data_IF_078883807175
#
_entry.id   IF_078883807175
#
_cell.length_a   1.000
_cell.length_b   1.000
_cell.length_c   1.000
_cell.angle_alpha   90.00
_cell.angle_beta   90.00
_cell.angle_gamma   90.00
#
_symmetry.space_group_name_H-M   'P 1'
#
loop_
_entity.id
_entity.type
_entity.pdbx_description
1 polymer ?
#
# COMPACT_ATOMS: atom_id res chain seq x y z
N UNK A 1 16.82 38.04 -15.90
CA UNK A 1 17.34 37.03 -15.06
C UNK A 1 16.33 35.81 -15.42
N UNK A 2 15.37 35.47 -15.68
CA UNK A 2 14.92 34.09 -16.61
C UNK A 2 15.77 33.39 -17.58
N UNK A 3 16.63 33.97 -19.06
CA UNK A 3 17.51 33.52 -19.42
C UNK A 3 18.41 32.63 -18.59
N UNK A 4 19.18 33.14 -17.40
CA UNK A 4 20.46 32.03 -17.11
C UNK A 4 20.05 31.44 -16.02
N UNK A 5 18.31 31.20 -15.33
CA UNK A 5 18.17 30.06 -14.86
C UNK A 5 17.57 28.74 -15.91
N UNK A 6 16.81 28.82 -17.04
CA UNK A 6 17.10 28.14 -18.45
C UNK A 6 17.97 27.51 -18.82
N UNK A 7 19.28 28.50 -18.65
CA UNK A 7 20.94 27.88 -19.45
C UNK A 7 21.50 27.00 -18.20
N UNK A 8 21.24 27.14 -17.13
CA UNK A 8 21.35 26.39 -15.84
C UNK A 8 20.59 25.07 -15.84
N UNK A 9 19.48 24.92 -16.16
CA UNK A 9 18.75 23.46 -15.97
C UNK A 9 19.55 22.55 -17.26
N UNK A 10 19.39 23.08 -18.70
CA UNK A 10 19.46 22.68 -19.45
C UNK A 10 21.29 21.77 -19.12
N UNK A 11 22.15 22.67 -18.76
CA UNK A 11 23.81 22.20 -18.67
C UNK A 11 23.39 20.70 -17.62
N UNK A 12 22.60 20.83 -16.97
CA UNK A 12 22.42 20.06 -15.65
C UNK A 12 21.67 19.18 -16.04
N UNK A 13 21.23 18.34 -16.85
CA UNK A 13 20.40 17.65 -17.74
C UNK A 13 20.94 16.53 -18.70
N UNK A 14 22.67 16.36 -18.47
CA UNK A 14 22.85 15.15 -19.33
C UNK A 14 23.23 15.37 -20.70
N UNK A 15 24.13 16.01 -21.32
CA UNK A 15 24.88 16.40 -22.32
C UNK A 15 26.40 16.85 -21.86
N UNK A 16 27.24 15.87 -21.29
CA UNK A 16 28.89 16.41 -21.38
C UNK A 16 29.43 16.56 -22.51
N UNK A 17 29.05 17.14 -23.91
CA UNK A 17 29.91 17.03 -25.10
C UNK A 17 30.62 17.92 -24.69
N UNK A 18 32.03 17.45 -24.22
CA UNK A 18 33.34 17.77 -24.56
C UNK A 18 33.87 18.78 -23.67
N UNK A 19 34.37 18.90 -22.59
CA UNK A 19 35.54 19.49 -22.25
C UNK A 19 36.45 18.53 -21.67
N UNK A 20 37.37 17.79 -21.88
CA UNK A 20 38.69 17.39 -21.72
C UNK A 20 39.78 18.49 -21.84
N UNK A 21 40.26 19.01 -21.11
CA UNK A 21 41.40 19.72 -20.85
C UNK A 21 41.54 20.80 -19.25
N UNK A 22 42.30 20.15 -18.63
CA UNK A 22 42.53 20.74 -17.44
C UNK A 22 43.69 19.72 -16.16
N UNK A 23 44.64 19.08 -16.85
CA UNK A 23 45.79 18.85 -15.87
C UNK A 23 45.09 18.97 -14.32
N UNK A 24 44.89 17.52 -14.08
CA UNK A 24 45.18 17.28 -12.08
C UNK A 24 45.50 15.81 -12.24
N UNK A 25 46.68 15.35 -11.62
CA UNK A 25 47.11 14.00 -11.56
C UNK A 25 45.94 13.65 -10.36
N UNK A 26 45.08 12.59 -10.39
CA UNK A 26 44.81 11.45 -9.64
C UNK A 26 45.18 10.15 -9.73
N UNK A 27 45.74 9.93 -9.00
CA UNK A 27 46.56 8.59 -8.76
C UNK A 27 45.64 7.68 -9.49
N UNK A 28 45.63 6.46 -10.45
CA UNK A 28 44.77 5.43 -10.88
C UNK A 28 44.13 4.38 -9.84
N UNK A 29 43.27 4.97 -9.04
CA UNK A 29 42.84 3.94 -7.80
C UNK A 29 41.48 3.04 -8.85
N UNK A 30 42.15 2.29 -9.03
CA UNK A 30 41.18 1.12 -9.55
C UNK A 30 39.32 1.25 -8.43
N UNK A 31 38.39 1.59 -8.98
CA UNK A 31 37.53 1.26 -7.76
C UNK A 31 37.52 -0.19 -7.53
N UNK A 32 37.58 -0.79 -6.95
CA UNK A 32 37.34 -1.84 -6.26
C UNK A 32 35.95 -1.72 -6.11
N UNK A 33 35.00 -2.24 -7.27
CA UNK A 33 33.55 -1.53 -6.14
C UNK A 33 33.17 -2.78 -5.91
N UNK A 34 32.72 -2.49 -4.53
CA UNK A 34 32.42 -3.21 -2.92
C UNK A 34 31.48 -4.15 -3.84
N UNK A 35 31.60 -5.34 -3.53
CA UNK A 35 30.57 -6.74 -4.06
C UNK A 35 29.44 -6.50 -3.19
N UNK A 36 28.68 -5.84 -3.32
CA UNK A 36 27.07 -5.63 -3.10
C UNK A 36 26.77 -6.82 -2.47
N UNK A 37 26.23 -7.20 -1.32
CA UNK A 37 25.59 -8.43 -0.94
C UNK A 37 24.34 -8.18 -1.62
N UNK A 38 24.02 -9.72 -2.46
CA UNK A 38 22.20 -9.42 -2.52
C UNK A 38 21.59 -9.27 -1.45
N UNK A 39 20.94 -8.46 -2.40
CA UNK A 39 19.79 -8.07 -0.79
C UNK A 39 18.75 -8.97 -1.19
N UNK A 40 18.26 -9.89 -0.23
CA UNK A 40 16.86 -11.03 0.17
C UNK A 40 15.80 -10.07 0.81
N UNK A 41 15.13 -9.88 0.06
CA UNK A 41 13.93 -8.63 0.82
C UNK A 41 13.11 -9.85 1.53
N UNK A 42 12.93 -9.66 2.97
CA UNK A 42 12.31 -10.18 3.77
C UNK A 42 10.74 -10.05 3.74
N UNK A 43 10.16 -10.90 3.59
CA UNK A 43 8.30 -11.12 2.93
C UNK A 43 7.75 -11.05 4.58
N UNK A 44 7.12 -9.76 4.64
CA UNK A 44 5.94 -9.78 5.94
C UNK A 44 5.22 -10.52 5.64
N UNK A 45 4.75 -10.88 6.88
CA UNK A 45 3.22 -11.79 7.46
C UNK A 45 2.06 -11.31 6.87
N UNK A 46 2.02 -11.33 5.75
CA UNK A 46 0.42 -11.50 5.43
C UNK A 46 -0.76 -11.90 6.30
N UNK A 47 -1.67 -10.81 6.22
CA UNK A 47 -2.93 -11.15 7.05
C UNK A 47 -4.19 -12.21 6.27
N UNK A 48 -4.54 -13.15 6.72
CA UNK A 48 -5.79 -13.96 5.84
C UNK A 48 -6.79 -12.96 5.50
N UNK A 49 -7.52 -12.29 4.49
CA UNK A 49 -8.55 -12.19 3.86
C UNK A 49 -9.93 -12.60 4.39
N UNK A 50 -10.90 -11.01 4.89
CA UNK A 50 -11.83 -11.76 4.92
C UNK A 50 -12.44 -11.78 7.11
N UNK A 51 -11.46 -11.55 7.18
CA UNK A 51 -11.95 -12.04 9.26
C UNK A 51 -11.82 -11.13 10.03
N UNK A 52 -11.95 -9.65 9.50
CA UNK A 52 -11.68 -8.32 9.68
C UNK A 52 -10.51 -8.54 10.85
N UNK A 53 -10.41 -7.22 11.42
CA UNK A 53 -9.36 -6.68 12.04
C UNK A 53 -9.67 -6.48 13.73
N UNK A 54 -9.23 -7.08 14.99
CA UNK A 54 -9.67 -6.31 16.25
C UNK A 54 -8.73 -5.71 16.78
N UNK A 55 -9.34 -4.53 17.55
CA UNK A 55 -8.28 -3.70 18.28
C UNK A 55 -8.78 -3.43 19.58
N UNK A 56 -7.93 -3.19 20.73
CA UNK A 56 -7.85 -2.86 21.78
C UNK A 56 -8.06 -1.55 21.83
N UNK A 57 -9.01 -0.40 21.87
CA UNK A 57 -9.81 0.39 21.84
C UNK A 57 -8.88 1.31 24.11
N UNK A 58 -9.55 0.93 24.57
CA UNK A 58 -9.29 0.73 26.22
C UNK A 58 -9.19 -0.37 26.57
N UNK A 59 -9.13 -0.35 28.33
CA UNK A 59 -8.89 -1.31 28.88
C UNK A 59 -10.00 -2.24 28.77
N UNK A 60 -10.99 -1.81 28.56
CA UNK A 60 -12.88 -2.55 28.42
C UNK A 60 -12.94 -2.19 27.12
N UNK A 61 -12.47 -1.85 26.46
CA UNK A 61 -13.12 -1.63 24.78
C UNK A 61 -12.38 -2.17 23.55
N UNK A 62 -13.30 -2.64 23.23
CA UNK A 62 -12.58 -3.65 21.58
C UNK A 62 -13.62 -2.93 20.70
N UNK A 63 -12.77 -3.01 19.17
CA UNK A 63 -13.30 -2.38 18.37
C UNK A 63 -12.60 -3.57 17.15
N UNK A 64 -14.32 -3.73 16.62
CA UNK A 64 -14.37 -4.89 15.37
C UNK A 64 -14.11 -4.23 14.01
N UNK A 65 -12.93 -3.88 13.14
CA UNK A 65 -13.34 -3.62 11.78
C UNK A 65 -13.35 -4.31 10.97
N UNK A 66 -14.17 -4.51 9.89
CA UNK A 66 -14.56 -5.17 8.55
C UNK A 66 -14.74 -4.15 7.49
N UNK A 67 -14.09 -4.08 6.49
CA UNK A 67 -13.99 -3.56 5.19
C UNK A 67 -13.89 -4.09 3.66
N UNK A 68 -15.15 -4.81 3.56
CA UNK A 68 -15.50 -5.41 2.29
C UNK A 68 -15.55 -4.76 1.09
N UNK A 69 -15.40 -5.25 -0.18
CA UNK A 69 -15.36 -4.78 -1.07
C UNK A 69 -17.00 -4.63 -2.08
N UNK A 70 -17.51 -3.95 -2.03
CA UNK A 70 -18.59 -3.77 -2.70
C UNK A 70 -19.15 -3.79 -3.62
N UNK A 71 -19.98 -4.22 -4.13
CA UNK A 71 -20.37 -4.65 -6.03
C UNK A 71 -20.16 -3.42 -6.57
N UNK A 72 -20.01 -2.12 -6.38
CA UNK A 72 -19.57 -1.07 -6.86
C UNK A 72 -17.84 -0.64 -7.22
N UNK A 73 -17.11 -1.71 -6.40
CA UNK A 73 -15.58 -1.39 -7.02
C UNK A 73 -15.02 -0.92 -5.13
N UNK A 74 -15.98 0.00 -4.62
CA UNK A 74 -15.72 1.09 -3.40
C UNK A 74 -15.60 -0.07 -2.05
N UNK A 75 -14.54 0.02 -1.30
CA UNK A 75 -14.72 -0.31 0.22
C UNK A 75 -15.38 0.54 1.47
N UNK A 76 -16.14 -0.05 2.16
CA UNK A 76 -16.77 0.42 2.70
C UNK A 76 -16.41 -0.17 3.99
N UNK A 77 -16.11 0.52 5.34
CA UNK A 77 -15.66 -0.07 6.83
C UNK A 77 -16.94 0.17 7.33
N UNK A 78 -17.36 -1.51 8.43
CA UNK A 78 -18.05 -0.94 9.13
C UNK A 78 -17.36 -2.02 10.89
N UNK A 79 -17.69 -1.30 11.64
CA UNK A 79 -16.98 -0.92 12.92
C UNK A 79 -18.18 -1.65 14.27
N UNK A 80 -17.45 -2.69 15.10
CA UNK A 80 -18.50 -2.86 16.66
C UNK A 80 -17.14 -2.24 16.96
N UNK A 81 -18.36 -2.29 18.47
CA UNK A 81 -17.45 -2.32 19.97
C UNK A 81 -18.35 -3.09 20.84
N UNK A 82 -17.26 -3.30 21.49
CA UNK A 82 -17.56 -4.48 22.50
C UNK A 82 -16.93 -4.35 24.04
N UNK A 83 -17.34 -4.56 24.94
CA UNK A 83 -16.46 -4.71 26.10
C UNK A 83 -15.33 -5.35 26.48
N UNK A 84 -15.87 -6.65 26.15
CA UNK A 84 -14.89 -7.93 25.72
C UNK A 84 -14.10 -8.23 24.18
N UNK A 85 -13.45 -8.92 24.46
CA UNK A 85 -12.56 -9.49 23.49
C UNK A 85 -13.71 -10.47 22.57
N UNK A 86 -14.08 -11.54 23.00
CA UNK A 86 -14.83 -12.76 23.03
C UNK A 86 -16.09 -11.86 21.74
N UNK A 87 -16.74 -10.93 22.80
CA UNK A 87 -18.17 -10.71 22.68
C UNK A 87 -18.11 -9.71 20.99
N UNK A 88 -16.58 -8.78 20.83
CA UNK A 88 -16.64 -8.66 19.79
C UNK A 88 -16.18 -9.46 18.76
N UNK A 89 -15.45 -10.86 18.79
CA UNK A 89 -15.19 -11.61 17.60
C UNK A 89 -16.88 -12.06 17.19
N UNK A 90 -17.36 -12.11 17.92
CA UNK A 90 -18.97 -13.17 17.73
C UNK A 90 -19.61 -11.98 16.91
N UNK A 91 -19.91 -10.95 17.60
CA UNK A 91 -20.96 -9.82 16.84
C UNK A 91 -19.81 -10.03 15.27
N UNK A 92 -18.82 -9.30 15.36
CA UNK A 92 -17.54 -9.28 14.24
C UNK A 92 -17.90 -10.45 13.08
N UNK A 93 -17.96 -12.35 13.31
CA UNK A 93 -18.55 -12.26 12.55
C UNK A 93 -19.89 -12.77 12.07
N UNK A 94 -20.71 -12.62 12.88
CA UNK A 94 -21.88 -12.62 12.57
C UNK A 94 -22.26 -11.41 11.67
N UNK A 95 -21.52 -10.16 11.85
CA UNK A 95 -21.83 -9.35 10.71
C UNK A 95 -21.41 -9.37 9.43
N UNK A 96 -20.11 -9.87 9.68
CA UNK A 96 -19.39 -10.84 8.15
C UNK A 96 -20.15 -11.00 7.43
N UNK A 97 -20.65 -12.47 7.86
CA UNK A 97 -21.78 -13.49 7.24
C UNK A 97 -23.19 -12.40 6.49
N UNK A 98 -23.32 -11.84 7.52
CA UNK A 98 -24.58 -10.76 6.63
C UNK A 98 -24.41 -9.73 5.78
N UNK A 99 -22.70 -9.63 5.95
CA UNK A 99 -22.54 -8.35 4.91
C UNK A 99 -22.39 -8.89 3.53
N UNK A 100 -21.85 -10.10 4.03
CA UNK A 100 -20.87 -11.11 2.40
C UNK A 100 -22.03 -11.68 1.77
N UNK A 101 -23.42 -12.35 2.57
CA UNK A 101 -24.73 -12.03 2.06
C UNK A 101 -25.36 -11.59 0.92
N UNK A 102 -25.30 -9.98 1.48
CA UNK A 102 -25.94 -9.09 0.86
C UNK A 102 -25.11 -8.35 -0.33
N UNK A 103 -24.00 -8.12 -0.21
CA UNK A 103 -23.08 -7.94 -1.22
C UNK A 103 -22.76 -9.22 -2.34
N UNK A 104 -22.94 -10.42 -2.02
CA UNK A 104 -23.35 -11.33 -3.27
C UNK A 104 -24.07 -11.50 -3.81
N UNK A 105 -25.87 -10.94 -3.23
CA UNK A 105 -27.19 -10.84 -3.74
C UNK A 105 -27.03 -9.83 -4.29
N UNK A 106 -26.04 -8.79 -4.20
CA UNK A 106 -26.16 -7.28 -5.08
C UNK A 106 -25.50 -7.39 -6.07
N UNK A 107 -24.19 -8.16 -6.48
CA UNK A 107 -23.60 -8.66 -7.07
C UNK A 107 -24.34 -9.95 -8.03
N UNK A 108 -25.01 -10.71 -7.64
CA UNK A 108 -26.12 -11.39 -8.64
C UNK A 108 -26.64 -10.75 -9.77
N UNK A 109 -27.25 -9.60 -8.67
CA UNK A 109 -28.30 -8.62 -9.53
C UNK A 109 -27.70 -7.97 -10.34
N UNK A 110 -26.61 -7.36 -10.32
CA UNK A 110 -25.92 -6.77 -11.23
C UNK A 110 -25.00 -7.05 -12.27
N UNK A 111 -25.07 -8.43 -11.92
CA UNK A 111 -24.56 -9.90 -13.02
C UNK A 111 -25.80 -9.89 -14.46
N UNK A 112 -26.73 -10.38 -13.33
CA UNK A 112 -27.64 -10.27 -13.88
C UNK A 112 -28.97 -9.33 -14.85
N UNK A 113 -28.28 -8.38 -14.38
CA UNK A 113 -28.88 -7.16 -15.21
C UNK A 113 -28.25 -6.40 -15.86
N UNK A 114 -26.64 -6.83 -16.40
CA UNK A 114 -25.82 -6.65 -17.56
C UNK A 114 -25.77 -7.15 -18.73
N UNK A 115 -26.84 -8.58 -18.54
CA UNK A 115 -26.53 -9.73 -19.38
C UNK A 115 -27.96 -9.14 -19.98
N UNK A 116 -28.86 -8.36 -19.61
CA UNK A 116 -30.02 -8.14 -20.63
C UNK A 116 -29.70 -7.28 -21.67
#
# INVERSE_FOLDING_TARGET
>A
MQRSAADKIERGFGRNEGTLGGDGQTPDRVPETPVRAKFEPKQPKIRRPGTGCIFRISEKKWEGSYSPKLPNGKRKKFNIYADTREECEERLAEMIKQKNAEIAAEKERLKAGQTA
#
